data_IF_254918715301
#
_entry.id   IF_254918715301
#
_cell.length_a   1.000
_cell.length_b   1.000
_cell.length_c   1.000
_cell.angle_alpha   90.00
_cell.angle_beta   90.00
_cell.angle_gamma   90.00
#
_symmetry.space_group_name_H-M   'P 1'
#
loop_
_entity.id
_entity.type
_entity.pdbx_description
1 polymer ?
#
# COMPACT_ATOMS: atom_id res chain seq x y z
N UNK A 1 -1.67 -8.82 18.18
CA UNK A 1 -0.23 -7.79 17.37
C UNK A 1 -0.95 -6.73 16.71
N UNK A 2 -0.28 -5.95 17.07
CA UNK A 2 -0.58 -4.85 15.98
C UNK A 2 0.90 -4.35 14.46
N UNK A 3 0.50 -4.92 13.97
CA UNK A 3 2.28 -4.48 12.33
C UNK A 3 2.11 -3.01 12.27
N UNK A 4 3.34 -2.73 12.46
CA UNK A 4 4.10 -1.34 11.78
C UNK A 4 4.92 -1.45 10.57
N UNK A 5 4.83 -1.15 9.82
CA UNK A 5 6.06 -1.65 8.52
C UNK A 5 6.30 -0.03 8.37
N UNK A 6 7.93 -0.36 7.50
CA UNK A 6 8.54 0.96 7.65
C UNK A 6 9.31 0.69 6.18
N UNK A 7 9.33 1.71 5.07
CA UNK A 7 9.97 1.68 4.01
C UNK A 7 11.34 2.41 4.02
N UNK A 8 12.20 1.36 3.66
CA UNK A 8 13.72 1.97 3.59
C UNK A 8 13.93 2.83 2.39
N UNK A 9 12.68 2.66 1.67
CA UNK A 9 13.30 4.05 0.50
C UNK A 9 11.90 4.47 -0.17
N UNK A 10 11.84 5.71 -1.14
CA UNK A 10 10.89 6.59 -1.35
C UNK A 10 9.66 5.45 -2.26
N UNK A 11 10.64 4.65 -3.05
CA UNK A 11 9.48 4.01 -3.48
C UNK A 11 8.79 2.80 -3.17
N UNK A 12 9.14 2.33 -1.93
CA UNK A 12 8.18 1.34 -1.43
C UNK A 12 7.53 2.22 -0.20
N UNK A 13 7.84 3.26 -0.09
CA UNK A 13 7.02 4.44 0.49
C UNK A 13 5.65 4.98 -0.40
N UNK A 14 5.90 4.62 -1.20
CA UNK A 14 4.78 4.97 -2.93
C UNK A 14 3.90 3.86 -2.47
N UNK A 15 4.47 2.60 -2.97
CA UNK A 15 3.71 1.00 -2.51
C UNK A 15 2.70 0.83 -1.50
N UNK A 16 3.44 0.88 -0.23
CA UNK A 16 2.99 1.34 1.07
C UNK A 16 1.67 1.80 0.99
N UNK A 17 1.65 3.32 0.31
CA UNK A 17 0.69 4.55 0.40
C UNK A 17 -0.58 3.66 -0.36
N UNK A 18 -0.07 2.94 -1.96
CA UNK A 18 -1.02 2.79 -2.46
C UNK A 18 -1.65 1.89 -2.11
N UNK A 19 -1.04 0.70 -1.91
CA UNK A 19 -1.46 -0.22 -1.17
C UNK A 19 -2.86 0.06 -0.19
N UNK A 20 -2.38 0.81 1.16
CA UNK A 20 -3.10 1.38 1.85
C UNK A 20 -4.93 2.02 1.16
N UNK A 21 -4.85 2.71 0.03
CA UNK A 21 -5.41 3.37 -0.85
C UNK A 21 -6.14 2.62 -1.45
N UNK A 22 -6.11 1.35 -2.12
CA UNK A 22 -6.04 -0.06 -2.49
C UNK A 22 -7.55 -0.62 -1.46
N UNK A 23 -7.08 -0.83 -0.38
CA UNK A 23 -7.87 -1.89 0.56
C UNK A 23 -8.91 -0.43 1.05
N UNK A 24 -8.84 0.76 1.52
CA UNK A 24 -9.20 1.45 1.75
C UNK A 24 -11.09 1.40 0.39
N UNK A 25 -10.54 1.85 -0.61
CA UNK A 25 -11.26 1.58 -1.86
C UNK A 25 -12.34 0.67 -1.81
N UNK A 26 -11.95 -0.58 -1.88
CA UNK A 26 -12.02 -1.73 -1.62
C UNK A 26 -13.38 -1.77 -0.32
N UNK A 27 -13.02 -1.67 0.65
CA UNK A 27 -13.77 -1.60 1.99
C UNK A 27 -15.18 -0.40 1.31
N UNK A 28 -14.73 0.80 0.90
CA UNK A 28 -15.64 1.90 0.97
C UNK A 28 -16.47 1.60 0.02
N UNK A 29 -16.08 0.74 -1.30
CA UNK A 29 -17.02 0.10 -2.23
C UNK A 29 -18.01 -0.71 -1.65
N UNK A 30 -17.62 -2.09 -1.30
CA UNK A 30 -18.54 -2.57 -0.54
C UNK A 30 -19.71 -2.21 0.23
N UNK A 31 -19.86 -1.09 0.61
CA UNK A 31 -20.56 -0.73 2.17
C UNK A 31 -21.77 0.50 1.20
N UNK A 32 -22.83 0.03 1.42
CA UNK A 32 -23.92 0.57 -0.05
C UNK A 32 -23.72 2.61 0.67
N UNK A 33 -23.20 2.63 1.58
CA UNK A 33 -23.68 4.52 1.82
C UNK A 33 -23.36 5.19 1.13
N UNK A 34 -24.24 6.44 0.60
CA UNK A 34 -23.43 7.64 0.21
C UNK A 34 -22.12 8.18 -0.25
N UNK A 35 -22.39 8.41 1.82
CA UNK A 35 -21.49 8.34 2.05
C UNK A 35 -19.40 8.17 2.08
N UNK A 36 -20.00 6.54 1.76
CA UNK A 36 -18.93 5.71 1.53
C UNK A 36 -18.50 6.05 0.44
N UNK A 37 -19.07 5.85 -0.56
CA UNK A 37 -19.37 5.91 -2.14
C UNK A 37 -18.22 7.53 -2.34
N UNK A 38 -18.54 8.67 -1.47
CA UNK A 38 -18.03 10.05 -1.84
C UNK A 38 -16.82 9.59 -1.45
N UNK A 39 -16.58 8.97 0.12
CA UNK A 39 -15.10 8.36 0.42
C UNK A 39 -14.25 7.69 -0.81
N UNK A 40 -15.32 6.52 -1.61
CA UNK A 40 -14.46 6.14 -2.24
C UNK A 40 -13.69 7.04 -3.69
N UNK A 41 -14.98 7.78 -4.16
CA UNK A 41 -14.47 8.76 -5.11
C UNK A 41 -13.03 9.89 -4.97
N UNK A 42 -12.89 10.15 -3.44
CA UNK A 42 -11.76 10.59 -2.72
C UNK A 42 -10.53 10.00 -3.22
N UNK A 43 -10.93 8.77 -2.44
CA UNK A 43 -9.85 7.36 -2.38
C UNK A 43 -9.39 7.32 -3.61
N UNK A 44 -10.21 7.24 -5.16
CA UNK A 44 -9.58 6.93 -6.39
C UNK A 44 -8.98 8.21 -6.94
N UNK A 45 -9.32 9.52 -6.47
CA UNK A 45 -8.40 10.57 -6.79
C UNK A 45 -7.23 11.02 -6.13
N UNK A 46 -7.17 10.35 -4.59
CA UNK A 46 -5.76 10.57 -4.14
C UNK A 46 -5.17 9.32 -5.24
N UNK A 47 -5.82 8.17 -5.67
CA UNK A 47 -4.64 7.05 -5.97
C UNK A 47 -4.23 7.77 -7.48
N UNK A 48 -5.14 8.47 -7.96
CA UNK A 48 -4.31 9.10 -8.76
C UNK A 48 -3.52 10.20 -9.10
N UNK A 49 -3.56 11.26 -7.93
CA UNK A 49 -2.51 11.35 -7.29
C UNK A 49 -1.16 10.84 -7.37
N UNK A 50 -1.15 10.22 -6.54
CA UNK A 50 0.14 9.49 -6.19
C UNK A 50 0.01 8.57 -7.81
N UNK A 51 -0.34 8.31 -8.42
CA UNK A 51 0.23 7.30 -9.53
C UNK A 51 0.32 8.44 -10.59
N UNK A 52 0.29 9.38 -10.94
CA UNK A 52 0.48 11.02 -11.43
C UNK A 52 1.73 11.45 -11.24
N UNK A 53 2.46 11.16 -10.57
CA UNK A 53 3.83 11.81 -10.18
C UNK A 53 5.10 11.52 -10.09
N UNK A 54 4.94 10.22 -10.42
CA UNK A 54 6.14 9.06 -10.35
C UNK A 54 5.87 8.35 -11.83
N UNK A 55 7.18 7.85 -12.50
CA UNK A 55 6.39 6.70 -13.92
C UNK A 55 6.77 5.27 -12.78
N UNK A 56 5.29 5.72 -12.40
CA UNK A 56 5.07 4.33 -11.23
C UNK A 56 4.51 2.86 -12.21
N UNK A 57 4.06 3.22 -13.20
CA UNK A 57 3.78 1.73 -14.24
C UNK A 57 5.56 1.29 -14.98
N UNK A 58 6.29 2.44 -14.94
CA UNK A 58 7.45 2.09 -15.41
C UNK A 58 8.05 1.28 -14.48
N UNK A 59 7.82 1.53 -13.50
CA UNK A 59 8.67 1.20 -11.83
C UNK A 59 8.36 0.01 -11.66
N UNK A 60 7.26 -0.35 -11.59
CA UNK A 60 6.78 -1.61 -11.33
C UNK A 60 6.51 -2.65 -12.46
N UNK A 61 6.47 -2.55 -13.74
CA UNK A 61 7.01 -3.30 -14.87
C UNK A 61 8.54 -3.70 -14.44
N UNK A 62 9.69 -2.77 -14.30
CA UNK A 62 10.71 -3.02 -13.85
C UNK A 62 10.73 -3.78 -12.77
N UNK A 63 10.04 -3.51 -11.44
CA UNK A 63 10.63 -4.58 -10.63
C UNK A 63 9.57 -5.78 -10.41
N UNK A 64 8.87 -5.92 -11.10
CA UNK A 64 7.95 -7.13 -11.70
C UNK A 64 8.92 -8.11 -12.74
N UNK A 65 9.76 -7.68 -13.86
CA UNK A 65 10.98 -8.55 -14.47
C UNK A 65 11.86 -8.87 -13.54
N UNK A 66 12.32 -7.82 -12.82
CA UNK A 66 13.67 -7.96 -11.63
C UNK A 66 13.05 -9.54 -10.64
N UNK A 67 11.66 -9.56 -10.15
CA UNK A 67 11.43 -10.44 -9.69
C UNK A 67 11.29 -11.57 -10.19
N UNK A 68 10.60 -11.66 -11.86
CA UNK A 68 10.93 -13.13 -12.67
C UNK A 68 12.13 -13.37 -12.74
N UNK A 69 13.45 -12.78 -13.15
CA UNK A 69 14.70 -13.34 -13.18
C UNK A 69 15.32 -13.47 -12.04
N UNK A 70 14.86 -13.19 -10.83
CA UNK A 70 15.02 -13.36 -9.58
C UNK A 70 15.02 -15.59 -9.70
N UNK A 71 13.09 -15.41 -9.83
CA UNK A 71 12.94 -17.03 -9.35
C UNK A 71 12.76 -17.46 -10.72
N UNK A 72 13.31 -17.04 -12.08
CA UNK A 72 14.11 -18.09 -12.85
C UNK A 72 14.79 -18.56 -12.31
N UNK A 73 16.09 -17.77 -11.88
CA UNK A 73 17.30 -18.74 -11.68
C UNK A 73 17.08 -19.67 -10.49
N UNK A 74 15.93 -19.54 -9.94
CA UNK A 74 15.38 -21.43 -9.11
C UNK A 74 15.13 -22.64 -9.89
N UNK A 75 14.81 -22.12 -10.89
CA UNK A 75 14.44 -22.99 -12.06
C UNK A 75 15.58 -24.69 -11.67
N UNK A 76 15.14 -26.16 -11.66
CA UNK A 76 15.78 -26.68 -11.63
C UNK A 76 16.70 -27.41 -10.42
N UNK A 77 16.37 -26.05 -9.46
CA UNK A 77 16.99 -26.62 -7.66
C UNK A 77 15.92 -27.71 -7.53
N UNK A 78 16.54 -28.93 -7.35
CA UNK A 78 16.03 -30.01 -6.54
C UNK A 78 14.92 -29.47 -5.05
N UNK A 79 15.30 -28.31 -4.32
CA UNK A 79 14.24 -28.31 -3.06
C UNK A 79 13.51 -27.31 -3.18
N UNK A 80 13.04 -26.98 -4.45
CA UNK A 80 11.92 -25.74 -4.65
C UNK A 80 11.19 -26.65 -5.71
N UNK A 81 9.49 -26.23 -4.92
CA UNK A 81 8.74 -27.03 -5.69
C UNK A 81 8.20 -26.28 -7.05
N UNK A 82 8.96 -26.64 -8.08
CA UNK A 82 8.82 -26.22 -9.31
C UNK A 82 6.95 -25.76 -9.86
N UNK A 83 5.88 -26.43 -9.35
CA UNK A 83 4.72 -25.94 -9.32
C UNK A 83 4.22 -25.03 -9.23
N UNK A 84 4.85 -24.83 -7.90
CA UNK A 84 4.39 -23.33 -6.74
C UNK A 84 5.38 -22.07 -7.58
N UNK A 85 6.62 -22.46 -7.78
CA UNK A 85 7.05 -21.37 -8.93
C UNK A 85 6.63 -20.75 -10.02
N UNK A 86 6.28 -21.66 -10.79
CA UNK A 86 5.52 -21.75 -12.06
C UNK A 86 4.28 -21.18 -11.83
N UNK A 87 3.33 -21.13 -10.71
CA UNK A 87 2.47 -20.38 -10.61
C UNK A 87 2.51 -19.11 -10.15
N UNK A 88 3.24 -18.78 -9.57
CA UNK A 88 4.09 -17.37 -9.13
C UNK A 88 4.58 -16.59 -10.30
N UNK A 89 5.15 -17.36 -11.05
CA UNK A 89 6.27 -16.65 -12.87
C UNK A 89 4.36 -16.26 -13.49
N UNK A 90 3.75 -17.30 -13.06
CA UNK A 90 2.55 -16.82 -13.85
C UNK A 90 1.36 -15.74 -13.58
N UNK A 91 1.57 -15.55 -12.40
CA UNK A 91 0.74 -14.57 -12.24
C UNK A 91 1.74 -13.09 -12.68
N UNK A 92 2.78 -13.43 -12.26
CA UNK A 92 3.91 -12.46 -12.14
C UNK A 92 3.75 -12.04 -14.09
N UNK A 93 3.87 -12.74 -14.77
CA UNK A 93 3.40 -12.17 -16.49
C UNK A 93 1.84 -11.94 -16.50
N UNK A 94 0.98 -12.43 -15.94
CA UNK A 94 -0.64 -11.40 -15.75
C UNK A 94 -0.68 -10.32 -15.75
N UNK A 95 0.00 -10.32 -14.38
CA UNK A 95 0.24 -8.82 -13.80
C UNK A 95 1.05 -7.73 -14.46
N UNK A 96 2.11 -8.08 -15.51
CA UNK A 96 3.06 -7.20 -16.60
C UNK A 96 2.23 -7.27 -17.61
N UNK A 97 1.23 -8.17 -18.21
CA UNK A 97 0.46 -7.95 -19.62
C UNK A 97 -0.25 -7.34 -19.35
N UNK A 98 -1.00 -7.06 -18.11
CA UNK A 98 -2.18 -6.53 -18.12
C UNK A 98 -1.50 -4.76 -17.54
N UNK A 99 -1.10 -4.44 -17.05
CA UNK A 99 -0.36 -3.61 -16.08
C UNK A 99 0.38 -2.44 -18.32
N UNK A 100 1.32 -3.54 -19.18
CA UNK A 100 1.88 -3.25 -19.83
C UNK A 100 1.06 -2.75 -21.16
N UNK A 101 -0.22 -3.54 -20.92
CA UNK A 101 -1.37 -3.09 -22.05
C UNK A 101 -2.34 -1.82 -21.39
N UNK A 102 -2.50 -1.22 -20.46
CA UNK A 102 -2.80 0.08 -20.51
C UNK A 102 -1.87 1.43 -21.49
N UNK A 103 -3.13 1.99 -22.05
CA UNK A 103 -2.20 3.10 -22.70
C UNK A 103 -2.12 3.95 -21.67
N UNK A 104 -1.11 5.03 -21.95
CA UNK A 104 -0.58 6.25 -21.66
C UNK A 104 -0.36 5.62 -20.10
N UNK A 105 -0.43 7.01 -18.76
CA UNK A 105 -0.32 7.05 -16.86
C UNK A 105 -1.68 5.73 -16.49
N UNK A 106 -1.66 5.69 -15.52
CA UNK A 106 -2.14 5.21 -14.88
C UNK A 106 -3.18 5.92 -14.12
N UNK A 107 -4.36 5.43 -14.65
CA UNK A 107 -5.99 6.03 -14.14
C UNK A 107 -6.53 7.23 -15.45
N UNK A 108 -5.18 7.38 -16.44
CA UNK A 108 -5.22 8.41 -17.78
C UNK A 108 -7.00 8.21 -18.28
N UNK A 109 -7.52 7.50 -18.49
CA UNK A 109 -9.15 7.10 -18.66
C UNK A 109 -9.78 7.78 -17.93
N UNK A 110 -9.39 7.44 -16.78
CA UNK A 110 -10.36 8.82 -15.76
C UNK A 110 -10.14 9.98 -15.58
N UNK A 111 -9.16 10.62 -16.13
CA UNK A 111 -8.72 12.11 -16.36
C UNK A 111 -9.78 12.55 -17.64
N UNK A 112 -10.42 11.72 -18.48
CA UNK A 112 -11.02 11.94 -19.66
C UNK A 112 -12.63 11.67 -19.25
N UNK A 113 -12.80 11.87 -18.28
CA UNK A 113 -14.22 11.77 -17.26
C UNK A 113 -14.68 12.87 -17.12
N UNK A 114 -15.05 13.65 -17.70
CA UNK A 114 -16.07 14.77 -17.48
C UNK A 114 -16.62 14.84 -16.35
N UNK A 115 -17.36 13.93 -15.76
CA UNK A 115 -18.05 14.31 -14.61
C UNK A 115 -17.49 13.42 -13.35
N UNK A 116 -16.53 12.72 -12.95
CA UNK A 116 -15.65 12.68 -12.16
C UNK A 116 -14.90 13.90 -11.75
N UNK A 117 -14.20 14.45 -13.25
CA UNK A 117 -12.78 15.42 -12.99
C UNK A 117 -14.16 16.74 -12.28
N UNK A 118 -15.12 16.97 -13.09
CA UNK A 118 -16.20 18.37 -12.35
C UNK A 118 -16.08 17.79 -10.45
N UNK A 119 -16.36 16.21 -10.36
CA UNK A 119 -16.45 15.94 -8.64
C UNK A 119 -15.11 16.09 -8.37
N UNK A 120 -13.67 16.11 -8.65
CA UNK A 120 -12.62 16.30 -8.46
C UNK A 120 -11.87 17.83 -8.35
N UNK A 121 -12.59 18.53 -9.26
CA UNK A 121 -12.08 20.07 -9.16
C UNK A 121 -13.00 20.51 -7.73
N UNK A 122 -14.13 20.26 -7.46
CA UNK A 122 -14.47 20.72 -6.02
C UNK A 122 -14.49 20.29 -5.14
N UNK A 123 -13.82 19.11 -4.79
CA UNK A 123 -13.67 17.98 -3.47
C UNK A 123 -12.46 18.59 -2.77
N UNK A 124 -11.82 19.38 -3.15
CA UNK A 124 -10.35 20.29 -2.38
C UNK A 124 -11.27 21.43 -1.79
N UNK A 125 -12.37 21.44 -2.06
CA UNK A 125 -12.99 22.91 -1.41
C UNK A 125 -13.68 22.62 -0.11
N UNK A 126 -13.86 22.92 1.04
CA UNK A 126 -14.16 22.56 2.02
C UNK A 126 -15.83 23.07 1.65
N UNK A 127 -16.48 21.88 1.94
CA UNK A 127 -18.11 22.11 1.57
C UNK A 127 -18.13 21.99 0.16
N UNK A 128 -17.62 21.88 -0.66
CA UNK A 128 -17.40 22.15 -2.34
C UNK A 128 -18.39 21.07 -2.59
N UNK A 129 -18.88 20.06 -2.55
CA UNK A 129 -19.29 18.99 -2.92
C UNK A 129 -20.76 18.78 -2.40
N UNK A 130 -21.24 20.13 -1.86
CA UNK A 130 -22.69 20.08 -1.75
C UNK A 130 -23.49 20.02 -2.72
N UNK A 131 -24.82 20.19 -2.85
CA UNK A 131 -25.85 19.65 -3.86
C UNK A 131 -26.22 20.67 -4.79
N UNK A 132 -26.17 22.02 -4.46
CA UNK A 132 -26.02 23.15 -5.03
C UNK A 132 -24.69 23.60 -5.96
N UNK A 133 -23.86 23.05 -5.65
CA UNK A 133 -22.81 23.09 -6.72
C UNK A 133 -22.08 21.79 -7.62
N UNK A 134 -22.96 20.55 -7.22
CA UNK A 134 -22.89 19.63 -8.15
C UNK A 134 -24.37 19.02 -7.53
N UNK A 135 -25.56 19.78 -8.44
CA UNK A 135 -26.35 19.05 -8.57
C UNK A 135 -26.21 17.16 -9.35
N UNK A 136 -25.77 17.11 -10.29
CA UNK A 136 -25.34 15.92 -11.18
C UNK A 136 -24.55 15.16 -10.22
N UNK A 137 -23.95 15.44 -9.10
CA UNK A 137 -23.34 14.26 -8.55
C UNK A 137 -24.56 14.01 -7.37
N UNK A 138 -24.83 15.03 -6.67
CA UNK A 138 -26.22 14.73 -5.31
C UNK A 138 -27.35 13.98 -6.37
N UNK A 139 -27.73 13.94 -7.45
CA UNK A 139 -28.17 12.58 -7.78
C UNK A 139 -27.82 11.46 -7.98
N UNK A 140 -27.01 11.47 -8.69
CA UNK A 140 -26.19 9.78 -8.07
C UNK A 140 -25.91 9.66 -6.95
N UNK A 141 -25.67 10.36 -5.48
CA UNK A 141 -25.78 10.20 -4.35
C UNK A 141 -27.03 9.42 -3.94
N UNK A 142 -28.07 9.76 -4.49
CA UNK A 142 -29.42 9.21 -4.06
C UNK A 142 -30.19 8.05 -5.06
N UNK A 143 -29.05 7.65 -5.69
CA UNK A 143 -29.43 6.43 -6.85
C UNK A 143 -29.15 5.21 -6.00
N UNK A 144 -29.92 4.07 -6.30
CA UNK A 144 -29.69 2.97 -5.90
C UNK A 144 -28.71 2.42 -5.22
N UNK A 145 -28.04 1.54 -4.39
CA UNK A 145 -26.46 1.49 -3.95
C UNK A 145 -25.99 0.18 -4.84
N UNK A 146 -26.40 -0.69 -5.47
CA UNK A 146 -26.31 -1.22 -6.68
C UNK A 146 -25.58 -0.71 -7.88
N UNK A 147 -26.43 0.90 -7.61
CA UNK A 147 -26.22 1.47 -9.39
C UNK A 147 -24.74 2.44 -9.24
N UNK A 148 -24.82 2.84 -7.88
CA UNK A 148 -23.00 3.38 -7.59
C UNK A 148 -21.90 2.50 -7.63
N UNK A 149 -22.69 1.64 -6.67
CA UNK A 149 -21.36 0.20 -6.89
C UNK A 149 -20.84 -0.45 -8.15
N UNK A 150 -21.63 -0.26 -9.22
CA UNK A 150 -20.92 -0.91 -10.30
C UNK A 150 -20.55 0.55 -11.38
N UNK A 151 -20.88 1.83 -11.25
CA UNK A 151 -19.95 2.57 -11.38
C UNK A 151 -18.77 2.98 -11.05
N UNK A 152 -18.61 2.53 -9.54
CA UNK A 152 -17.21 2.72 -8.86
C UNK A 152 -16.52 1.57 -9.10
N UNK A 153 -16.77 0.26 -9.49
CA UNK A 153 -16.36 -0.65 -9.93
C UNK A 153 -15.77 -0.55 -11.41
N UNK A 154 -16.57 -0.30 -12.35
CA UNK A 154 -16.13 0.52 -13.60
C UNK A 154 -14.94 1.28 -13.38
N UNK A 155 -14.98 2.35 -12.90
CA UNK A 155 -13.97 2.86 -12.55
C UNK A 155 -12.70 2.85 -12.07
N UNK A 156 -12.74 1.77 -10.95
CA UNK A 156 -11.85 1.02 -10.23
C UNK A 156 -11.04 0.05 -11.17
N UNK A 157 -11.77 -0.51 -12.17
CA UNK A 157 -11.06 -1.41 -13.35
C UNK A 157 -9.74 -0.93 -13.94
N UNK A 158 -10.06 0.74 -14.12
CA UNK A 158 -8.56 1.32 -14.82
C UNK A 158 -7.77 1.44 -14.32
N UNK A 159 -7.78 1.28 -12.47
CA UNK A 159 -6.74 1.45 -11.55
C UNK A 159 -6.12 -0.20 -11.23
N UNK A 160 -6.73 -1.29 -11.45
CA UNK A 160 -6.92 -2.79 -11.32
C UNK A 160 -5.39 -3.10 -11.14
N UNK A 161 -4.97 -3.27 -12.59
CA UNK A 161 -3.55 -3.53 -12.78
C UNK A 161 -2.61 -3.24 -12.41
N UNK A 162 -2.81 -1.85 -11.94
CA UNK A 162 -1.48 -1.55 -11.19
C UNK A 162 -1.74 -1.80 -9.53
N UNK A 163 -2.95 -2.38 -8.92
CA UNK A 163 -3.13 -2.77 -7.63
C UNK A 163 -2.44 -4.10 -8.02
N UNK A 164 -2.94 -5.01 -8.62
CA UNK A 164 -2.41 -6.72 -8.54
C UNK A 164 -1.51 -6.64 -8.62
N UNK A 165 -0.45 -5.60 -9.29
CA UNK A 165 0.92 -5.69 -9.52
C UNK A 165 1.48 -5.54 -8.28
N UNK A 166 0.94 -4.35 -7.55
CA UNK A 166 1.66 -3.85 -6.58
C UNK A 166 1.31 -4.98 -5.01
N UNK A 167 -0.17 -5.55 -5.41
CA UNK A 167 -0.22 -6.85 -3.87
C UNK A 167 1.05 -7.75 -4.12
N UNK A 168 1.00 -8.09 -5.22
CA UNK A 168 2.11 -9.40 -5.62
C UNK A 168 3.41 -8.73 -5.48
N UNK A 169 3.81 -7.89 -5.78
CA UNK A 169 5.31 -7.50 -5.31
C UNK A 169 5.24 -7.60 -3.83
N UNK A 170 4.19 -6.58 -2.94
CA UNK A 170 4.47 -6.43 -1.71
C UNK A 170 4.47 -7.21 -0.74
N UNK A 171 3.64 -8.74 -1.32
CA UNK A 171 3.32 -10.25 -0.77
C UNK A 171 4.96 -10.77 -0.82
N UNK A 172 5.36 -10.37 -2.47
CA UNK A 172 7.02 -11.17 -2.58
C UNK A 172 7.98 -10.69 -1.39
N UNK A 173 7.90 -9.46 -1.36
CA UNK A 173 8.91 -8.72 -0.58
C UNK A 173 8.80 -9.00 0.80
N UNK A 174 7.16 -9.36 1.06
CA UNK A 174 6.89 -9.55 2.96
C UNK A 174 7.55 -10.84 3.05
N UNK A 175 7.56 -11.78 2.25
CA UNK A 175 7.87 -13.20 2.32
C UNK A 175 9.12 -13.38 2.30
N UNK A 176 10.16 -13.09 1.86
CA UNK A 176 11.64 -12.80 1.86
C UNK A 176 12.39 -12.80 3.71
N UNK A 177 11.11 -12.49 4.38
CA UNK A 177 12.13 -11.76 5.53
C UNK A 177 11.20 -12.84 6.85
N UNK A 178 12.04 -13.08 7.58
CA UNK A 178 12.09 -13.96 8.49
C UNK A 178 11.64 -13.87 10.24
N UNK A 179 10.36 -13.80 10.67
CA UNK A 179 10.67 -13.00 11.79
C UNK A 179 12.02 -13.46 13.00
N UNK A 180 11.54 -12.12 13.84
CA UNK A 180 12.95 -12.44 15.20
C UNK A 180 12.14 -11.95 16.39
N UNK A 181 12.39 -12.63 17.12
CA UNK A 181 11.65 -12.16 18.57
C UNK A 181 13.03 -11.63 19.21
N UNK A 182 12.77 -9.95 19.49
CA UNK A 182 13.65 -9.42 20.03
C UNK A 182 13.16 -8.50 21.25
N UNK A 183 14.29 -7.91 22.03
CA UNK A 183 13.45 -7.02 23.97
C UNK A 183 14.00 -5.72 23.18
N UNK A 184 13.39 -4.70 23.02
CA UNK A 184 14.56 -3.38 23.62
C UNK A 184 14.06 -3.23 24.52
N UNK A 185 15.83 -2.88 25.37
CA UNK A 185 16.08 -2.80 26.55
C UNK A 185 16.24 -1.04 26.81
N UNK A 186 15.61 -0.52 28.00
CA UNK A 186 15.19 0.66 28.45
C UNK A 186 14.63 1.26 26.72
N UNK A 187 13.22 0.64 26.26
CA UNK A 187 12.31 1.07 25.42
C UNK A 187 13.22 1.35 24.19
N UNK A 188 14.22 0.68 23.74
CA UNK A 188 15.41 0.97 23.11
C UNK A 188 16.04 -0.36 22.38
N UNK A 189 16.13 -0.20 21.12
CA UNK A 189 16.18 -1.34 20.33
C UNK A 189 17.11 -1.01 18.70
N UNK A 190 18.52 -1.29 18.88
CA UNK A 190 19.06 -1.07 17.48
C UNK A 190 20.04 -2.27 17.11
N UNK A 191 19.95 -2.29 15.88
CA UNK A 191 20.52 -3.21 15.30
C UNK A 191 20.86 -2.98 13.49
N UNK A 192 22.40 -3.22 13.39
CA UNK A 192 23.18 -3.12 12.22
C UNK A 192 22.59 -4.04 11.52
N UNK A 193 22.70 -3.33 10.31
CA UNK A 193 22.16 -4.29 8.72
C UNK A 193 23.34 -4.56 8.43
N UNK A 194 23.39 -5.97 7.70
CA UNK A 194 25.02 -6.62 7.03
C UNK A 194 25.22 -5.50 5.61
N UNK A 195 26.40 -5.66 5.59
CA UNK A 195 26.83 -5.40 4.11
C UNK A 195 26.36 -5.76 3.12
N UNK A 196 26.52 -5.68 2.39
CA UNK A 196 25.95 -6.45 0.99
C UNK A 196 24.72 -6.72 0.58
N UNK A 197 23.56 -6.57 1.91
CA UNK A 197 22.48 -7.48 1.61
C UNK A 197 21.73 -5.77 1.89
N UNK A 198 20.46 -5.60 0.86
CA UNK A 198 19.83 -4.51 0.72
C UNK A 198 18.10 -4.69 0.98
N UNK A 199 17.77 -4.25 2.31
CA UNK A 199 16.99 -4.10 3.09
C UNK A 199 15.64 -3.51 2.41
N UNK A 200 14.69 -3.44 2.03
CA UNK A 200 13.34 -2.91 1.44
C UNK A 200 12.60 -2.11 2.25
N UNK A 201 11.83 -3.02 3.84
CA UNK A 201 10.81 -3.11 4.34
C UNK A 201 11.31 -3.34 5.75
N UNK A 202 11.17 -2.89 6.80
CA UNK A 202 11.13 -3.79 8.06
C UNK A 202 9.47 -3.41 8.54
N UNK A 203 8.97 -4.87 9.30
CA UNK A 203 7.98 -5.03 9.97
C UNK A 203 7.84 -5.36 11.21
N UNK A 204 7.27 -4.64 12.10
CA UNK A 204 7.33 -5.06 13.46
C UNK A 204 5.77 -5.51 14.12
N UNK A 205 6.03 -6.27 15.00
CA UNK A 205 4.62 -6.84 15.50
C UNK A 205 4.88 -6.70 17.14
N UNK A 206 4.28 -5.93 18.06
CA UNK A 206 3.90 -5.94 19.12
C UNK A 206 2.47 -6.02 19.47
N UNK A 207 2.68 -6.59 20.75
CA UNK A 207 1.22 -6.50 21.58
C UNK A 207 0.53 -5.38 21.60
N UNK A 208 -0.75 -5.27 21.64
CA UNK A 208 -1.10 -4.12 22.06
C UNK A 208 -1.53 -3.91 23.29
N UNK A 209 -1.30 -4.55 24.23
CA UNK A 209 -1.54 -4.84 25.85
C UNK A 209 -0.45 -3.67 26.51
N UNK A 210 0.78 -4.15 25.93
CA UNK A 210 2.46 -3.35 26.26
C UNK A 210 1.53 -1.74 26.00
N UNK A 211 0.39 -1.11 26.10
CA UNK A 211 0.07 0.29 25.18
C UNK A 211 1.55 0.84 24.79
N UNK A 212 2.39 0.72 24.18
CA UNK A 212 3.61 1.01 23.52
C UNK A 212 3.18 1.54 21.65
N UNK A 213 3.63 2.89 21.67
CA UNK A 213 4.07 3.29 20.16
C UNK A 213 5.54 3.07 19.78
N UNK A 214 5.47 2.16 18.73
CA UNK A 214 7.23 2.29 18.31
C UNK A 214 7.16 3.60 17.34
N UNK A 215 8.65 3.91 17.38
CA UNK A 215 9.00 4.92 16.46
C UNK A 215 10.01 4.32 15.81
N UNK A 216 9.72 3.88 14.72
CA UNK A 216 10.86 3.14 13.64
C UNK A 216 12.00 4.40 12.66
N UNK A 217 13.60 4.18 12.90
CA UNK A 217 14.19 5.18 12.14
C UNK A 217 15.23 4.01 12.00
N UNK A 218 15.36 4.05 10.30
CA UNK A 218 16.03 3.53 9.29
C UNK A 218 17.16 4.06 8.06
N UNK A 219 18.02 3.43 8.16
CA UNK A 219 18.88 3.59 7.18
C UNK A 219 19.71 2.19 6.48
N UNK A 220 20.41 2.09 5.29
CA UNK A 220 20.68 0.86 4.84
C UNK A 220 21.94 0.52 5.48
N UNK A 221 22.38 1.02 7.30
CA UNK A 221 23.62 0.67 7.92
C UNK A 221 22.78 0.04 9.40
N UNK A 222 21.46 1.08 9.42
CA UNK A 222 21.44 0.95 10.83
C UNK A 222 19.52 0.53 11.50
N UNK A 223 19.06 0.02 11.77
CA UNK A 223 17.63 0.45 12.21
C UNK A 223 17.52 0.52 13.94
N UNK A 224 16.92 1.43 14.10
CA UNK A 224 16.69 1.64 15.39
C UNK A 224 15.46 1.95 16.05
N UNK A 225 14.76 1.19 16.52
CA UNK A 225 13.19 1.75 17.19
C UNK A 225 13.26 1.62 18.75
N UNK A 226 12.26 3.09 19.07
CA UNK A 226 12.39 3.47 20.39
C UNK A 226 10.89 3.43 20.68
N UNK A 227 10.62 2.96 21.84
CA UNK A 227 9.17 2.83 22.35
C UNK A 227 8.91 3.94 23.11
N UNK A 228 7.75 3.99 22.88
CA UNK A 228 7.12 5.49 22.93
C UNK A 228 5.76 5.16 23.77
N UNK A 229 5.16 6.03 24.85
CA UNK A 229 3.83 6.00 25.14
C UNK A 229 2.75 7.51 25.31
N UNK A 230 1.67 7.14 25.01
CA UNK A 230 1.18 8.71 24.80
C UNK A 230 0.84 8.92 26.64
N UNK A 231 0.94 10.37 26.80
CA UNK A 231 0.80 10.86 28.30
C UNK A 231 -0.50 11.18 28.30
N UNK A 232 -0.99 11.87 29.33
CA UNK A 232 -2.59 12.44 29.73
C UNK A 232 -3.53 13.09 28.34
N UNK A 233 -2.19 14.11 27.74
CA UNK A 233 -2.47 14.87 26.69
C UNK A 233 -2.11 14.31 25.36
N UNK A 234 -1.90 12.73 25.44
CA UNK A 234 -2.06 12.10 24.22
C UNK A 234 -0.77 12.38 23.41
N UNK A 235 0.12 13.24 24.22
CA UNK A 235 1.50 13.07 23.47
C UNK A 235 2.72 12.09 23.78
N UNK A 236 3.12 12.03 22.23
CA UNK A 236 4.22 10.53 22.62
C UNK A 236 5.39 10.76 23.31
N UNK A 237 5.88 10.24 24.19
CA UNK A 237 6.92 10.38 25.24
C UNK A 237 7.92 9.10 25.22
N UNK A 238 8.91 8.87 25.19
CA UNK A 238 9.76 8.23 25.29
C UNK A 238 9.80 6.83 26.76
N UNK A 239 9.42 5.86 26.78
CA UNK A 239 8.60 4.84 27.55
C UNK A 239 10.12 3.87 27.91
N UNK A 240 10.95 4.64 29.03
CA UNK A 240 12.05 3.04 29.34
C UNK A 240 11.68 2.05 29.52
N UNK A 241 11.18 1.51 28.88
CA UNK A 241 9.90 -0.10 29.84
C UNK A 241 10.93 -1.03 28.40
N UNK A 242 10.89 -2.22 28.76
CA UNK A 242 11.60 -3.21 28.26
C UNK A 242 10.73 -3.82 27.69
N UNK A 243 10.68 -3.94 26.22
CA UNK A 243 9.40 -4.69 25.29
C UNK A 243 10.20 -5.45 24.28
N UNK A 244 9.37 -6.93 24.60
CA UNK A 244 9.44 -7.80 23.67
C UNK A 244 8.86 -7.89 22.29
N UNK A 245 9.21 -7.65 21.31
CA UNK A 245 8.41 -7.72 19.94
C UNK A 245 8.84 -8.62 18.88
N UNK A 246 8.23 -8.90 17.79
CA UNK A 246 8.92 -9.50 16.91
C UNK A 246 8.90 -8.08 15.89
N UNK A 247 10.57 -8.61 15.48
CA UNK A 247 10.98 -7.81 14.10
C UNK A 247 11.24 -8.32 12.75
N UNK A 248 11.22 -8.35 11.54
CA UNK A 248 11.07 -8.95 10.31
C UNK A 248 12.00 -7.69 9.28
N UNK A 249 13.34 -8.15 8.69
CA UNK A 249 13.72 -7.22 7.87
C UNK A 249 13.54 -8.19 6.11
N UNK A 250 12.80 -7.26 5.48
CA UNK A 250 12.10 -8.02 4.38
C UNK A 250 13.70 -7.33 3.04
N UNK A 251 14.49 -7.96 2.34
CA UNK A 251 15.18 -7.55 1.46
C UNK A 251 14.56 -8.00 -0.39
#
# INVERSE_FOLDING_TARGET
MILYEYPFNERLRTYLRLECLFRRLGDLIARPSPTDHHFALVTIFEIMDVAARVDLKADVLKDIEKQKALLDSYRGNPSIATEVLDQIIGRLDECFAALNAQNGKTGQVLTENDWLMAIRSRISIPGGTCGFDLPAYHAWQHQDAAVRQQALEGWTAALSPLADALFVLMQMLRDTGVPQRVVAENGQFQQNLPTGRSFQLLRLRIDPTLDLVPEISGNRLLVSVRMMRADENGKLQPCPENAAFEITLCA
#
